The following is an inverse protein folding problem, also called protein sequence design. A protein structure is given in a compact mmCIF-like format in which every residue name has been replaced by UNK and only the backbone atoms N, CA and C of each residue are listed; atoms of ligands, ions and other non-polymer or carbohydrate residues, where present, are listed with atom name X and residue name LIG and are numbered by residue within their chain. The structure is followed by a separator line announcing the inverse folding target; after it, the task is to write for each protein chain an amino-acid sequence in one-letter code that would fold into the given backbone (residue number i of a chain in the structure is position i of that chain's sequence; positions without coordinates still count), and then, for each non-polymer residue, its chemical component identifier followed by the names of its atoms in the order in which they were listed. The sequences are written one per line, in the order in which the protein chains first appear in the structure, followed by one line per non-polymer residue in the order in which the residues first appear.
data_IF_454580945305
#
_entry.id   IF_454580945305
#
_cell.length_a   1.000
_cell.length_b   1.000
_cell.length_c   1.000
_cell.angle_alpha   90.00
_cell.angle_beta   90.00
_cell.angle_gamma   90.00
#
_symmetry.space_group_name_H-M   'P 1'
#
loop_
_entity.id
_entity.type
_entity.pdbx_description
1 polymer ?
#
# COMPACT_ATOMS: atom_id res chain seq x y z
N UNK A 1 11.03 7.24 5.45
CA UNK A 1 10.92 7.82 6.89
C UNK A 1 10.35 7.22 7.97
N UNK A 2 10.96 6.88 8.45
CA UNK A 2 10.88 5.29 9.54
C UNK A 2 10.66 5.90 11.00
N UNK A 3 9.78 6.06 11.53
CA UNK A 3 9.15 6.57 12.84
C UNK A 3 9.80 6.77 13.99
N UNK A 4 10.50 7.97 13.96
CA UNK A 4 11.15 8.63 14.65
C UNK A 4 10.52 9.03 16.34
N UNK A 5 9.33 8.97 16.14
CA UNK A 5 8.12 8.90 17.16
C UNK A 5 8.53 8.24 18.11
N UNK A 6 8.39 6.66 17.94
CA UNK A 6 8.77 5.73 18.69
C UNK A 6 10.19 5.10 19.02
N UNK A 7 10.99 6.03 18.66
CA UNK A 7 12.73 5.91 18.31
C UNK A 7 12.98 5.30 20.00
N UNK A 8 12.29 6.10 20.68
CA UNK A 8 12.14 5.70 22.19
C UNK A 8 12.01 3.95 22.80
N UNK A 9 11.14 3.39 22.35
CA UNK A 9 10.61 1.96 22.31
C UNK A 9 11.41 1.35 21.90
N UNK A 10 12.13 1.51 20.56
CA UNK A 10 13.66 0.78 20.05
C UNK A 10 14.79 0.98 20.94
N UNK A 11 15.05 1.12 22.17
CA UNK A 11 16.04 1.16 22.74
C UNK A 11 16.08 1.54 24.34
N UNK A 12 15.56 0.85 25.10
CA UNK A 12 14.81 0.94 26.29
C UNK A 12 16.15 1.49 27.39
N UNK A 13 17.32 1.20 26.77
CA UNK A 13 18.67 1.26 27.66
C UNK A 13 19.21 3.03 27.31
N UNK A 14 18.77 2.88 25.74
CA UNK A 14 19.07 4.84 25.30
C UNK A 14 18.11 5.86 26.22
N UNK A 15 17.03 5.17 25.98
CA UNK A 15 16.11 5.89 27.10
C UNK A 15 16.29 6.36 28.43
N UNK A 16 17.10 5.26 29.37
CA UNK A 16 17.01 5.16 30.74
C UNK A 16 18.00 6.36 30.90
N UNK A 17 18.76 6.65 29.95
CA UNK A 17 19.97 7.98 29.60
C UNK A 17 19.56 9.14 29.50
N UNK A 18 18.44 9.04 29.01
CA UNK A 18 17.99 10.56 28.22
C UNK A 18 17.37 11.31 30.09
N UNK A 19 17.73 12.93 29.63
CA UNK A 19 16.97 13.53 30.93
C UNK A 19 15.41 14.03 30.88
N UNK A 20 15.00 13.41 32.07
CA UNK A 20 13.53 13.51 32.52
C UNK A 20 12.91 14.75 31.30
N UNK A 21 13.44 15.81 31.54
CA UNK A 21 12.49 16.93 30.36
C UNK A 21 12.44 16.38 29.15
N UNK A 22 13.50 15.81 28.70
CA UNK A 22 13.56 15.76 27.24
C UNK A 22 12.64 13.98 26.83
N UNK A 23 12.64 13.35 28.26
CA UNK A 23 11.79 12.05 28.03
C UNK A 23 10.06 12.82 27.67
N UNK A 24 9.96 13.49 28.96
CA UNK A 24 8.69 14.18 28.55
C UNK A 24 8.08 15.23 27.58
N UNK A 25 8.88 15.83 27.13
CA UNK A 25 9.05 16.52 25.68
C UNK A 25 8.45 15.42 24.84
N UNK A 26 9.13 14.42 24.70
CA UNK A 26 9.19 13.31 23.72
C UNK A 26 7.49 12.24 23.81
N UNK A 27 7.34 12.23 25.34
CA UNK A 27 5.84 11.54 24.90
C UNK A 27 4.71 12.34 25.10
N UNK A 28 4.66 14.00 25.40
CA UNK A 28 3.80 14.65 24.70
C UNK A 28 3.66 15.37 23.14
N UNK A 29 5.01 14.96 22.94
CA UNK A 29 5.14 15.03 21.24
C UNK A 29 4.11 13.80 20.57
N UNK A 30 4.55 12.80 21.26
CA UNK A 30 3.49 11.32 20.83
C UNK A 30 2.22 11.46 20.99
N UNK A 31 1.85 12.15 22.12
CA UNK A 31 0.25 12.30 22.42
C UNK A 31 -0.55 13.33 21.41
N UNK A 32 0.68 14.35 20.97
CA UNK A 32 -0.29 15.61 19.97
C UNK A 32 -0.30 14.37 18.71
N UNK A 33 0.63 13.74 18.46
CA UNK A 33 0.78 12.95 17.39
C UNK A 33 -0.49 11.87 16.93
N UNK A 34 -0.94 11.37 18.19
CA UNK A 34 -1.51 10.53 18.24
C UNK A 34 -3.34 10.93 18.55
N UNK A 35 -3.48 12.57 18.62
CA UNK A 35 -4.54 13.06 19.12
C UNK A 35 -5.19 13.19 17.35
N UNK A 36 -6.49 12.71 17.89
CA UNK A 36 -7.25 12.62 16.36
C UNK A 36 -7.84 14.46 16.32
N UNK A 37 -8.35 14.53 14.59
CA UNK A 37 -8.72 15.81 14.71
C UNK A 37 -10.09 16.31 15.66
N UNK A 38 -10.41 15.18 16.28
CA UNK A 38 -11.45 15.82 17.44
C UNK A 38 -11.08 15.71 18.70
N UNK A 39 -9.90 16.28 18.92
CA UNK A 39 -9.32 16.04 20.38
C UNK A 39 -9.19 14.97 20.82
N UNK A 40 -9.68 14.09 20.75
CA UNK A 40 -9.26 12.55 21.30
C UNK A 40 -8.05 12.25 20.56
N UNK A 41 -7.30 12.24 22.07
CA UNK A 41 -6.08 11.35 22.49
C UNK A 41 -6.20 9.53 22.39
N UNK A 42 -5.19 9.09 21.85
CA UNK A 42 -4.89 7.77 22.23
C UNK A 42 -4.18 7.06 23.23
N UNK A 43 -3.29 8.36 23.55
CA UNK A 43 -2.53 8.18 24.49
C UNK A 43 -2.78 9.53 25.88
N UNK A 44 -2.34 9.32 26.83
CA UNK A 44 -1.83 10.39 28.11
C UNK A 44 -0.35 10.36 27.85
N UNK A 45 0.23 11.66 27.28
CA UNK A 45 1.90 11.60 27.23
C UNK A 45 2.26 11.86 29.06
N UNK A 46 1.97 12.60 29.49
CA UNK A 46 2.10 12.33 31.03
C UNK A 46 2.46 11.39 31.97
N UNK A 47 0.99 10.71 31.73
CA UNK A 47 0.85 9.51 32.14
C UNK A 47 2.01 8.02 31.18
N UNK A 48 2.41 8.18 30.28
CA UNK A 48 2.93 7.44 29.40
C UNK A 48 4.85 7.60 30.18
N UNK A 49 4.86 8.89 30.67
CA UNK A 49 6.09 9.25 30.98
C UNK A 49 6.47 8.47 32.30
N UNK A 50 5.76 8.91 33.08
CA UNK A 50 5.69 7.77 35.06
C UNK A 50 5.32 6.85 34.25
N UNK A 51 4.81 5.79 33.79
CA UNK A 51 4.88 4.50 33.32
C UNK A 51 6.38 4.27 32.69
N UNK A 52 6.94 5.05 31.81
CA UNK A 52 8.01 4.43 31.26
C UNK A 52 9.15 4.88 32.59
N UNK A 53 8.99 6.00 33.36
CA UNK A 53 9.97 5.74 34.73
C UNK A 53 10.12 4.79 35.75
N UNK A 54 8.88 3.93 35.76
CA UNK A 54 8.82 2.47 36.11
C UNK A 54 9.64 1.00 35.62
N UNK A 55 9.57 1.73 34.40
CA UNK A 55 10.08 0.52 33.68
C UNK A 55 11.02 -0.20 33.79
N UNK A 56 12.14 0.82 33.91
CA UNK A 56 13.88 0.16 34.65
C UNK A 56 13.39 -0.63 35.86
N UNK A 57 12.54 -0.24 36.86
CA UNK A 57 12.04 -1.09 38.33
C UNK A 57 11.79 -2.43 37.80
N UNK A 58 11.14 -2.74 36.94
CA UNK A 58 9.88 -4.24 36.49
C UNK A 58 11.05 -4.46 35.94
N UNK A 59 11.61 -4.45 34.67
CA UNK A 59 12.62 -5.03 33.72
C UNK A 59 14.05 -4.60 34.00
N UNK A 60 14.80 -5.82 34.50
CA UNK A 60 15.79 -5.57 34.73
C UNK A 60 16.87 -5.88 33.84
N UNK A 61 16.88 -5.85 32.60
CA UNK A 61 17.82 -6.31 31.31
C UNK A 61 17.52 -6.22 30.08
N UNK A 62 17.64 -5.57 29.39
CA UNK A 62 18.44 -5.64 27.69
C UNK A 62 16.80 -6.70 27.31
N UNK A 63 15.77 -5.58 27.07
CA UNK A 63 14.76 -6.65 26.33
C UNK A 63 13.85 -6.16 25.39
N UNK A 64 13.07 -6.86 24.70
CA UNK A 64 13.14 -5.96 23.22
C UNK A 64 11.22 -5.83 23.42
N UNK A 65 11.33 -4.74 22.75
CA UNK A 65 9.39 -3.72 22.59
C UNK A 65 8.53 -5.21 22.84
N UNK A 66 8.97 -5.94 22.16
CA UNK A 66 8.14 -7.26 22.07
C UNK A 66 8.02 -8.32 23.25
N UNK A 67 9.10 -8.29 23.88
CA UNK A 67 9.62 -9.17 25.18
C UNK A 67 8.61 -8.37 26.43
N UNK A 68 8.86 -6.94 26.42
CA UNK A 68 7.90 -6.05 27.46
C UNK A 68 6.25 -6.50 27.32
N UNK A 69 5.96 -6.14 25.66
CA UNK A 69 4.92 -6.42 25.49
C UNK A 69 4.33 -7.75 25.90
N UNK A 70 4.63 -8.48 25.67
CA UNK A 70 4.15 -10.11 26.32
C UNK A 70 4.58 -10.25 27.50
N UNK A 71 5.32 -9.39 27.93
CA UNK A 71 5.41 -9.67 29.73
C UNK A 71 4.01 -9.10 30.37
N UNK A 72 3.94 -7.44 30.02
CA UNK A 72 2.69 -6.88 30.15
C UNK A 72 1.62 -7.56 30.35
N UNK A 73 1.49 -8.26 29.12
CA UNK A 73 0.03 -8.73 28.88
C UNK A 73 -0.32 -10.17 29.46
N UNK A 74 1.26 -10.98 29.56
CA UNK A 74 0.97 -11.99 30.28
C UNK A 74 0.93 -12.43 31.61
N UNK A 75 1.01 -11.31 32.23
CA UNK A 75 0.82 -10.87 33.78
C UNK A 75 -0.28 -10.00 34.21
N UNK A 76 -0.94 -9.62 33.07
CA UNK A 76 -2.07 -8.65 33.27
C UNK A 76 -2.43 -7.59 33.53
N UNK A 77 -0.32 -6.79 33.06
CA UNK A 77 -0.32 -5.46 33.98
C UNK A 77 -0.74 -4.09 32.95
N UNK A 78 -1.61 -4.60 31.99
CA UNK A 78 -2.27 -3.40 31.02
C UNK A 78 -2.85 -2.57 32.27
N UNK A 79 -3.27 -2.43 33.36
CA UNK A 79 -4.22 -1.37 34.00
C UNK A 79 -3.04 -0.80 34.32
N UNK A 80 -1.54 -1.51 34.41
CA UNK A 80 -0.88 -0.31 35.21
C UNK A 80 0.04 -0.10 34.46
N UNK A 81 0.34 -0.48 33.21
CA UNK A 81 0.93 0.49 31.72
C UNK A 81 0.00 0.62 31.03
N UNK A 82 -1.23 1.16 30.81
CA UNK A 82 -2.04 1.13 29.59
C UNK A 82 -1.53 2.19 28.56
N UNK A 83 -0.55 3.31 28.87
CA UNK A 83 -0.45 3.88 27.92
C UNK A 83 0.80 3.54 26.90
N UNK A 84 1.39 2.68 27.72
CA UNK A 84 3.02 2.08 27.29
C UNK A 84 2.60 1.11 26.45
N UNK A 85 1.16 -0.12 27.15
CA UNK A 85 0.97 -1.06 26.11
C UNK A 85 -0.04 -0.42 24.69
N UNK A 86 -0.77 0.56 25.25
CA UNK A 86 -1.38 0.87 23.44
C UNK A 86 0.13 1.84 22.80
N UNK A 87 1.00 2.24 23.29
CA UNK A 87 1.71 2.49 22.77
C UNK A 87 2.75 1.48 21.42
N UNK A 88 3.37 0.58 22.39
CA UNK A 88 3.81 -0.68 22.24
C UNK A 88 3.05 -1.43 20.86
N UNK A 89 1.77 -1.54 21.33
CA UNK A 89 0.62 -1.91 20.02
C UNK A 89 0.87 -1.50 18.52
N UNK A 90 0.59 -0.08 19.26
CA UNK A 90 0.66 0.63 17.94
C UNK A 90 2.10 0.71 16.83
N UNK A 91 3.15 0.68 17.93
CA UNK A 91 4.39 0.55 17.24
C UNK A 91 4.59 -0.73 16.69
N UNK A 92 4.39 -1.79 17.19
CA UNK A 92 4.42 -3.33 16.73
C UNK A 92 3.67 -3.32 15.51
N UNK A 93 2.33 -2.63 15.26
CA UNK A 93 1.75 -2.98 14.43
C UNK A 93 1.66 -2.13 12.93
N UNK A 94 2.68 -1.06 13.37
CA UNK A 94 3.05 -0.06 12.17
C UNK A 94 3.75 -0.80 11.01
N UNK A 95 5.06 -1.72 11.29
CA UNK A 95 5.57 -2.47 10.25
C UNK A 95 4.71 -3.00 9.46
N UNK A 96 4.09 -3.82 10.29
CA UNK A 96 3.08 -4.92 9.52
C UNK A 96 2.26 -4.10 8.75
N UNK A 97 1.68 -3.09 9.42
CA UNK A 97 0.30 -2.85 8.55
C UNK A 97 1.35 -1.68 7.43
N UNK A 98 2.47 -1.41 7.28
CA UNK A 98 3.12 -0.51 6.18
C UNK A 98 3.33 -2.07 4.69
N UNK A 99 3.95 -2.79 5.37
CA UNK A 99 4.54 -4.24 4.54
C UNK A 99 3.15 -4.85 3.85
N UNK A 100 2.22 -4.78 4.58
CA UNK A 100 0.83 -5.36 3.64
C UNK A 100 0.62 -4.60 3.13
N UNK A 101 0.51 -3.26 3.31
CA UNK A 101 -0.28 -1.94 2.52
C UNK A 101 0.63 -2.08 0.87
N UNK A 102 2.13 -2.34 1.06
CA UNK A 102 2.76 -2.00 0.16
C UNK A 102 2.58 -3.32 -1.01
N UNK A 103 2.56 -4.28 0.01
CA UNK A 103 2.11 -6.05 -0.78
C UNK A 103 0.52 -6.24 -1.74
N UNK A 104 0.43 -5.31 -1.00
CA UNK A 104 -1.66 -5.17 -1.28
C UNK A 104 -1.64 -4.33 -2.62
N UNK A 105 -0.92 -3.20 -2.98
CA UNK A 105 -1.06 -2.08 -3.69
C UNK A 105 0.08 -2.68 -4.85
N UNK A 106 0.88 -3.50 -4.71
CA UNK A 106 2.20 -4.23 -5.77
C UNK A 106 1.15 -5.09 -6.15
N UNK A 107 0.42 -5.59 -5.81
CA UNK A 107 -0.35 -7.07 -6.41
C UNK A 107 -1.76 -6.13 -6.99
N UNK A 108 -2.07 -5.15 -6.86
CA UNK A 108 -3.38 -4.25 -7.59
C UNK A 108 -2.38 -3.18 -8.67
N UNK A 109 -1.02 -3.24 -8.60
CA UNK A 109 0.17 -2.66 -9.74
C UNK A 109 0.15 -4.03 -10.62
N UNK A 110 0.06 -5.03 -10.19
CA UNK A 110 0.66 -5.96 -10.98
C UNK A 110 -0.82 -6.54 -11.88
N UNK A 111 -2.14 -6.27 -10.87
CA UNK A 111 -3.04 -7.16 -12.16
C UNK A 111 -3.99 -5.85 -12.94
N UNK A 112 -3.40 -4.82 -12.73
CA UNK A 112 -3.69 -3.32 -13.81
C UNK A 112 -2.72 -3.62 -14.79
N UNK A 113 -1.67 -4.12 -14.32
CA UNK A 113 -0.29 -3.75 -15.92
C UNK A 113 -0.57 -5.30 -16.54
N UNK A 114 -1.36 -6.40 -16.23
CA UNK A 114 -1.63 -7.37 -16.77
C UNK A 114 -2.79 -7.44 -17.81
N UNK A 115 -4.08 -6.52 -17.19
CA UNK A 115 -5.37 -6.49 -18.21
C UNK A 115 -5.06 -5.43 -18.89
N UNK A 116 -4.54 -4.22 -18.76
CA UNK A 116 -3.94 -3.21 -19.50
C UNK A 116 -2.93 -4.45 -20.06
N UNK A 117 -2.19 -5.11 -20.62
CA UNK A 117 -1.17 -5.56 -21.49
C UNK A 117 -1.82 -6.28 -22.27
N UNK A 118 -2.94 -6.97 -21.53
CA UNK A 118 -3.78 -8.06 -22.82
C UNK A 118 -5.12 -7.37 -23.18
N UNK A 119 -5.34 -6.22 -23.11
CA UNK A 119 -6.07 -5.33 -23.64
C UNK A 119 -5.42 -4.70 -25.09
N UNK A 120 -3.93 -4.57 -24.74
CA UNK A 120 -3.24 -3.12 -25.98
C UNK A 120 -2.78 -4.73 -26.96
N UNK A 121 -2.57 -6.32 -26.39
CA UNK A 121 -2.58 -7.42 -27.27
C UNK A 121 -3.67 -7.90 -28.15
N UNK A 122 -4.56 -7.96 -27.22
CA UNK A 122 -6.30 -8.12 -28.17
C UNK A 122 -5.97 -7.31 -29.24
N UNK A 123 -6.17 -5.54 -29.09
CA UNK A 123 -6.31 -5.06 -30.15
C UNK A 123 -5.42 -5.15 -31.19
N UNK A 124 -3.86 -5.45 -30.61
CA UNK A 124 -2.71 -5.39 -31.57
C UNK A 124 -3.30 -6.61 -32.52
N UNK A 125 -3.58 -8.11 -31.92
CA UNK A 125 -3.71 -9.12 -32.72
C UNK A 125 -5.15 -8.96 -33.59
N UNK A 126 -5.88 -8.17 -32.87
CA UNK A 126 -7.46 -7.63 -34.53
C UNK A 126 -6.86 -7.56 -35.18
N UNK A 127 -6.44 -6.25 -35.12
CA UNK A 127 -5.18 -4.82 -36.16
C UNK A 127 -4.62 -5.92 -37.21
N UNK A 128 -3.58 -6.95 -36.36
CA UNK A 128 -2.60 -7.74 -37.17
C UNK A 128 -3.64 -8.43 -38.16
N UNK A 129 -4.59 -9.07 -38.13
CA UNK A 129 -5.48 -10.28 -38.44
C UNK A 129 -5.84 -9.12 -39.55
N UNK A 130 -6.66 -8.16 -39.37
CA UNK A 130 -7.60 -7.26 -40.29
C UNK A 130 -6.24 -6.58 -41.44
N UNK A 131 -5.04 -6.52 -40.71
CA UNK A 131 -4.09 -6.36 -41.55
C UNK A 131 -3.44 -7.47 -43.16
N UNK A 132 -3.14 -8.28 -42.28
CA UNK A 132 -3.01 -9.51 -43.17
C UNK A 132 -3.94 -9.94 -44.09
N UNK A 133 -5.53 -10.19 -43.79
CA UNK A 133 -6.40 -10.00 -44.53
C UNK A 133 -6.97 -9.18 -45.48
N UNK A 134 -6.77 -7.93 -45.25
CA UNK A 134 -6.47 -6.80 -45.88
C UNK A 134 -5.68 -7.04 -47.66
N UNK A 135 -4.38 -7.64 -47.10
CA UNK A 135 -2.95 -8.02 -48.52
C UNK A 135 -3.80 -8.93 -48.92
N UNK A 136 -4.51 -10.32 -48.52
CA UNK A 136 -5.04 -11.06 -49.34
C UNK A 136 -5.90 -11.38 -49.87
N UNK A 137 -6.89 -9.53 -49.88
CA UNK A 137 -8.11 -9.43 -49.99
C UNK A 137 -7.71 -9.08 -51.34
N UNK A 138 -7.07 -9.60 -52.75
CA UNK A 138 -7.58 -9.57 -54.14
C UNK A 138 -7.81 -8.28 -54.37
N UNK A 139 -6.60 -7.85 -55.62
CA UNK A 139 -7.13 -6.72 -56.32
C UNK A 139 -7.86 -6.43 -56.56
N UNK A 140 -8.69 -5.54 -56.08
CA UNK A 140 -10.22 -5.02 -56.09
C UNK A 140 -10.34 -4.36 -57.85
N UNK A 141 -9.59 -4.02 -58.41
CA UNK A 141 -9.28 -3.23 -59.39
C UNK A 141 -10.02 -4.40 -60.64
N UNK A 142 -9.27 -5.40 -60.76
CA UNK A 142 -9.94 -6.25 -61.16
C UNK A 142 -11.47 -7.23 -61.08
N UNK A 143 -11.68 -7.41 -59.66
CA UNK A 143 -12.52 -8.03 -59.61
C UNK A 143 -14.31 -6.59 -60.06
N UNK A 144 -13.83 -5.28 -60.11
CA UNK A 144 -14.44 -4.15 -60.27
C UNK A 144 -14.58 -4.08 -61.69
N UNK A 145 -13.49 -4.34 -62.49
CA UNK A 145 -13.36 -4.41 -63.83
C UNK A 145 -14.36 -5.62 -64.59
N UNK A 146 -14.28 -7.00 -64.01
CA UNK A 146 -14.88 -8.11 -64.16
C UNK A 146 -16.23 -7.70 -64.09
N UNK A 147 -16.82 -6.96 -62.94
CA UNK A 147 -18.08 -6.48 -62.85
C UNK A 147 -18.65 -6.00 -63.63
N UNK A 148 -17.93 -4.83 -64.40
CA UNK A 148 -18.11 -3.61 -65.15
C UNK A 148 -18.09 -4.21 -66.62
N UNK A 149 -17.12 -5.35 -66.96
CA UNK A 149 -17.45 -5.61 -68.19
C UNK A 149 -18.50 -6.71 -68.62
N UNK A 150 -19.23 -7.37 -67.20
CA UNK A 150 -20.46 -8.22 -67.26
C UNK A 150 -21.92 -7.61 -67.01
N UNK A 151 -21.77 -6.13 -66.80
CA UNK A 151 -22.87 -5.80 -66.51
C UNK A 151 -23.11 -4.57 -68.02
N UNK A 152 -21.76 -4.25 -68.77
CA UNK A 152 -21.72 -3.69 -69.86
C UNK A 152 -22.34 -4.76 -71.46
N UNK A 153 -22.36 -5.99 -70.99
CA UNK A 153 -23.10 -7.17 -71.78
C UNK A 153 -24.70 -7.23 -72.20
N UNK A 154 -25.14 -6.54 -71.11
CA UNK A 154 -26.22 -6.59 -70.77
C UNK A 154 -27.46 -5.23 -71.50
N UNK A 155 -26.55 -4.25 -72.06
CA UNK A 155 -27.33 -3.17 -72.82
C UNK A 155 -27.35 -3.42 -74.29
N UNK A 156 -27.64 -4.59 -75.33
CA UNK A 156 -28.07 -4.29 -76.07
C UNK A 156 -29.13 -4.04 -76.50
N UNK A 157 -29.50 -2.10 -77.26
CA UNK A 157 -30.19 -1.63 -77.52
C UNK A 157 -30.44 -2.12 -78.75
N UNK A 158 -31.02 -3.43 -79.60
CA UNK A 158 -31.34 -3.61 -80.98
C UNK A 158 -31.75 -2.37 -81.59
N UNK A 159 -31.23 -1.99 -82.64
CA UNK A 159 -31.84 -0.94 -83.51
C UNK A 159 -33.37 -1.02 -83.87
N UNK A 160 -34.43 0.39 -84.18
CA UNK A 160 -35.20 0.17 -85.19
C UNK A 160 -35.33 1.56 -85.38
#
# INVERSE_FOLDING_TARGET
AHNDSFAFLQNIDKWKKIEAGQKRAVCLKLQQKLTSESGAADIDGEDLFHELELLPIVFNSDTTPLDVFNYIYSNNLTSVFPNLSISLRIYLTVPVAVAEGERSFSKLKLIKNYLRSTMSQERLSNLAMISIEKEVAIDTSDLIKDFAHRKARKVDFLGH
#
